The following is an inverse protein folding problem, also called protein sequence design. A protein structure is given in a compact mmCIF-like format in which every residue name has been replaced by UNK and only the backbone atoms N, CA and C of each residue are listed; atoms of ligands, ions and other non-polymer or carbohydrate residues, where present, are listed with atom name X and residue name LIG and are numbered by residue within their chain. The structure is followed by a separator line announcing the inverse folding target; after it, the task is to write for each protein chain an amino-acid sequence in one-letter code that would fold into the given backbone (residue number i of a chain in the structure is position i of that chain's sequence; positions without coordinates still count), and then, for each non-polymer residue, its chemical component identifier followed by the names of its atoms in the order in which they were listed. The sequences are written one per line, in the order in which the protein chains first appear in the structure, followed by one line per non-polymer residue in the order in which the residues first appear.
data_IF_217916975410
#
_entry.id   IF_217916975410
#
_cell.length_a   1.000
_cell.length_b   1.000
_cell.length_c   1.000
_cell.angle_alpha   90.00
_cell.angle_beta   90.00
_cell.angle_gamma   90.00
#
_symmetry.space_group_name_H-M   'P 1'
#
loop_
_entity.id
_entity.type
_entity.pdbx_description
1 polymer ?
#
# COMPACT_ATOMS: atom_id res chain seq x y z
N UNK A 1 -47.81 36.22 30.57
CA UNK A 1 -47.61 36.81 29.37
C UNK A 1 -45.67 36.83 29.12
N UNK A 2 -44.81 36.28 28.08
CA UNK A 2 -44.78 35.59 27.37
C UNK A 2 -43.68 34.41 27.26
N UNK A 3 -43.65 33.36 26.88
CA UNK A 3 -42.81 32.11 26.78
C UNK A 3 -42.39 33.07 25.26
N UNK A 4 -41.32 32.45 25.56
CA UNK A 4 -40.47 32.67 23.86
C UNK A 4 -38.90 31.71 24.05
N UNK A 5 -39.22 30.31 23.96
CA UNK A 5 -37.92 29.24 23.72
C UNK A 5 -37.43 29.83 22.67
N UNK A 6 -36.04 29.90 22.29
CA UNK A 6 -35.41 30.28 20.89
C UNK A 6 -34.73 28.68 21.29
N UNK A 7 -34.79 27.40 20.92
CA UNK A 7 -34.45 26.46 19.94
C UNK A 7 -33.37 26.51 19.15
N UNK A 8 -31.66 26.46 19.21
CA UNK A 8 -31.56 25.58 18.80
C UNK A 8 -31.21 25.97 16.72
N UNK A 9 -30.20 26.05 16.10
CA UNK A 9 -29.54 25.37 15.14
C UNK A 9 -28.16 25.83 14.85
N UNK A 10 -27.09 25.35 15.92
CA UNK A 10 -25.94 24.71 15.47
C UNK A 10 -26.00 23.78 14.62
N UNK A 11 -26.14 24.75 13.14
CA UNK A 11 -25.54 23.68 12.03
C UNK A 11 -24.18 22.96 11.99
N UNK A 12 -23.89 22.32 12.46
CA UNK A 12 -22.80 21.64 12.07
C UNK A 12 -22.53 21.30 10.40
N UNK A 13 -22.10 22.42 9.83
CA UNK A 13 -21.47 21.79 8.30
C UNK A 13 -20.73 21.54 8.35
N UNK A 14 -21.21 19.63 8.31
CA UNK A 14 -20.08 18.97 8.49
C UNK A 14 -19.94 18.60 6.67
N UNK A 15 -18.57 19.21 6.29
CA UNK A 15 -18.16 19.67 5.16
C UNK A 15 -17.76 18.18 4.83
N UNK A 16 -18.77 17.43 3.53
CA UNK A 16 -17.74 16.75 3.17
C UNK A 16 -16.79 16.37 3.15
N UNK A 17 -15.75 16.06 3.57
CA UNK A 17 -13.91 15.82 3.18
C UNK A 17 -13.89 15.44 1.98
N UNK A 18 -13.32 16.55 1.12
CA UNK A 18 -13.25 15.68 -0.30
C UNK A 18 -12.02 15.05 -0.60
N UNK A 19 -11.99 13.98 -0.78
CA UNK A 19 -11.07 13.33 -1.27
C UNK A 19 -9.78 12.68 -0.45
N UNK A 20 -9.82 12.49 0.96
CA UNK A 20 -8.59 11.69 1.34
C UNK A 20 -9.39 10.21 1.31
N UNK A 21 -8.64 9.83 0.17
CA UNK A 21 -8.68 7.64 0.27
C UNK A 21 -7.87 8.01 1.91
N UNK A 22 -9.32 7.28 2.32
CA UNK A 22 -9.16 6.63 4.11
C UNK A 22 -8.13 5.94 4.16
N UNK A 23 -7.53 5.53 5.37
CA UNK A 23 -6.24 4.49 5.41
C UNK A 23 -7.06 3.26 4.76
N UNK A 24 -6.97 2.49 4.68
CA UNK A 24 -7.37 0.82 4.33
C UNK A 24 -7.83 0.70 5.24
N UNK A 25 -9.04 -0.32 5.67
CA UNK A 25 -9.70 -1.32 6.89
C UNK A 25 -9.16 -2.73 6.53
N UNK A 26 -8.25 -3.29 6.90
CA UNK A 26 -7.65 -4.90 6.49
C UNK A 26 -8.83 -5.96 7.47
N UNK A 27 -9.14 -6.78 6.34
CA UNK A 27 -10.25 -7.95 7.08
C UNK A 27 -9.36 -8.11 8.40
N UNK A 28 -10.30 -9.54 8.83
CA UNK A 28 -9.81 -10.49 9.56
C UNK A 28 -8.38 -11.23 9.56
N UNK A 29 -8.24 -11.64 8.42
CA UNK A 29 -7.53 -12.47 7.44
C UNK A 29 -5.84 -11.73 7.44
N UNK A 30 -5.89 -10.40 6.79
CA UNK A 30 -5.12 -9.38 6.76
C UNK A 30 -4.55 -9.27 8.27
N UNK A 31 -5.69 -8.41 9.20
CA UNK A 31 -4.88 -8.30 10.22
C UNK A 31 -4.38 -9.35 10.80
N UNK A 32 -4.62 -10.97 10.89
CA UNK A 32 -4.26 -11.75 11.54
C UNK A 32 -2.52 -12.03 10.99
N UNK A 33 -2.31 -12.25 9.80
CA UNK A 33 -1.16 -11.94 9.13
C UNK A 33 -0.31 -11.03 9.48
N UNK A 34 -0.40 -9.66 9.54
CA UNK A 34 0.52 -8.74 10.12
C UNK A 34 0.89 -8.92 11.82
N UNK A 35 -0.21 -9.58 12.51
CA UNK A 35 0.53 -9.94 13.51
C UNK A 35 1.28 -11.06 13.49
N UNK A 36 1.34 -12.01 12.73
CA UNK A 36 1.95 -12.63 12.61
C UNK A 36 3.15 -12.40 12.30
N UNK A 37 3.14 -11.67 11.27
CA UNK A 37 4.79 -10.68 10.87
C UNK A 37 5.76 -9.94 12.19
N UNK A 38 4.54 -9.44 12.49
CA UNK A 38 5.59 -9.01 13.76
C UNK A 38 5.82 -9.58 14.63
N UNK A 39 5.32 -10.98 15.16
CA UNK A 39 5.58 -11.64 15.74
C UNK A 39 6.92 -12.07 15.68
N UNK A 40 7.14 -12.34 13.91
CA UNK A 40 8.11 -13.11 13.63
C UNK A 40 9.15 -12.27 13.50
N UNK A 41 9.38 -11.02 13.13
CA UNK A 41 9.86 -10.04 13.39
C UNK A 41 10.44 -9.19 14.81
N UNK A 42 9.73 -10.11 15.64
CA UNK A 42 10.11 -10.16 17.41
C UNK A 42 11.12 -11.13 17.75
N UNK A 43 10.56 -11.93 17.11
CA UNK A 43 11.91 -13.59 17.09
C UNK A 43 13.24 -13.54 17.38
N UNK A 44 14.19 -14.16 18.18
CA UNK A 44 15.48 -14.35 18.74
C UNK A 44 15.95 -15.29 17.36
N UNK A 45 14.99 -16.03 16.97
CA UNK A 45 15.32 -17.18 15.97
C UNK A 45 15.87 -16.40 14.52
N UNK A 46 15.79 -15.37 14.37
CA UNK A 46 15.97 -14.35 12.31
C UNK A 46 17.27 -15.00 12.26
N UNK A 47 17.42 -15.54 11.08
CA UNK A 47 19.15 -14.96 10.62
C UNK A 47 19.37 -13.93 10.56
N UNK A 48 20.76 -13.79 9.85
CA UNK A 48 21.71 -12.85 9.98
C UNK A 48 21.01 -12.19 8.59
N UNK A 49 20.49 -12.70 7.89
CA UNK A 49 19.66 -12.31 6.21
C UNK A 49 18.61 -11.60 6.55
N UNK A 50 17.76 -12.38 7.50
CA UNK A 50 16.74 -11.76 7.91
C UNK A 50 16.73 -10.44 8.79
N UNK A 51 17.73 -10.43 9.18
CA UNK A 51 17.94 -9.04 10.29
C UNK A 51 18.49 -8.15 9.28
N UNK A 52 18.85 -8.11 8.42
CA UNK A 52 19.71 -7.20 7.05
C UNK A 52 18.32 -7.22 6.90
N UNK A 53 17.90 -7.76 5.97
CA UNK A 53 16.62 -7.15 5.10
C UNK A 53 15.44 -6.46 6.29
N UNK A 54 15.79 -6.72 7.39
CA UNK A 54 14.52 -5.95 8.31
C UNK A 54 14.94 -4.42 8.62
N UNK A 55 16.56 -4.09 8.01
CA UNK A 55 16.61 -2.85 8.00
C UNK A 55 16.94 -1.89 7.00
N UNK A 56 16.21 -2.95 5.90
CA UNK A 56 15.91 -2.45 4.47
C UNK A 56 15.00 -1.44 4.58
N UNK A 57 14.78 -0.22 3.76
CA UNK A 57 13.28 0.41 3.96
C UNK A 57 12.53 0.19 2.47
N UNK A 58 13.10 -0.85 1.35
CA UNK A 58 12.70 -1.43 0.22
C UNK A 58 12.10 -2.36 0.73
N UNK A 59 12.12 -3.31 2.29
CA UNK A 59 11.68 -4.48 2.63
C UNK A 59 10.02 -4.78 3.03
N UNK A 60 8.91 -5.56 3.38
CA UNK A 60 7.88 -5.70 3.43
C UNK A 60 8.06 -5.56 5.22
N UNK A 61 9.51 -6.27 5.65
CA UNK A 61 9.40 -6.10 7.18
C UNK A 61 9.31 -4.30 7.91
N UNK A 62 10.44 -3.92 7.31
CA UNK A 62 10.34 -2.29 7.15
C UNK A 62 9.34 -1.94 7.51
N UNK A 63 8.62 -1.98 6.58
CA UNK A 63 7.37 -1.11 6.04
C UNK A 63 6.16 -1.40 7.39
N UNK A 64 5.97 -3.02 7.39
CA UNK A 64 5.31 -3.71 8.99
C UNK A 64 5.90 -2.84 10.33
N UNK A 65 6.45 -3.17 10.48
CA UNK A 65 7.42 -2.09 11.60
C UNK A 65 7.10 -0.79 11.88
N UNK A 66 7.62 0.07 10.74
CA UNK A 66 7.60 1.38 10.84
C UNK A 66 6.43 1.88 10.70
N UNK A 67 5.50 2.00 9.75
CA UNK A 67 4.16 2.43 9.16
C UNK A 67 3.34 2.89 9.93
N UNK A 68 2.99 2.37 11.49
CA UNK A 68 2.35 2.83 12.78
C UNK A 68 3.39 3.99 13.99
N UNK A 69 4.55 4.24 13.12
CA UNK A 69 5.42 4.84 14.36
C UNK A 69 5.85 6.18 14.21
N UNK A 70 4.66 7.18 13.78
CA UNK A 70 5.15 8.74 13.80
C UNK A 70 5.80 9.09 14.44
N UNK A 71 6.69 9.82 14.00
CA UNK A 71 7.71 10.83 14.55
C UNK A 71 9.29 10.14 14.54
N UNK A 72 8.83 8.92 14.21
CA UNK A 72 10.66 7.98 14.54
C UNK A 72 11.45 8.24 13.10
N UNK A 73 12.85 8.15 13.17
CA UNK A 73 13.51 8.40 11.94
C UNK A 73 13.10 7.05 10.94
N UNK A 74 13.10 5.99 11.04
CA UNK A 74 12.58 4.96 10.80
C UNK A 74 11.44 5.09 9.89
N UNK A 75 10.16 5.77 10.54
CA UNK A 75 9.37 5.82 10.06
C UNK A 75 9.31 7.16 9.13
N UNK A 76 10.01 8.63 9.32
CA UNK A 76 10.49 9.36 8.40
C UNK A 76 11.01 9.03 7.00
N UNK A 77 12.13 7.82 7.31
CA UNK A 77 13.11 7.40 5.94
C UNK A 77 11.63 6.27 5.07
N UNK A 78 11.00 5.65 5.71
CA UNK A 78 9.62 4.68 4.74
C UNK A 78 8.76 5.63 4.18
N UNK A 79 8.35 7.15 4.75
CA UNK A 79 7.47 7.45 4.13
C UNK A 79 8.40 8.44 2.58
N UNK A 80 9.59 8.89 3.29
CA UNK A 80 10.07 9.46 1.96
C UNK A 80 10.48 8.31 0.96
N UNK A 81 10.59 7.23 1.05
CA UNK A 81 11.11 5.71 -0.02
C UNK A 81 9.56 5.60 -0.29
N UNK A 82 8.79 5.17 0.46
CA UNK A 82 7.32 5.17 -0.39
C UNK A 82 6.81 6.35 -1.04
N UNK A 83 6.75 7.93 -0.90
CA UNK A 83 6.60 8.62 -1.44
C UNK A 83 7.79 8.67 -3.02
N UNK A 84 8.90 8.53 -3.00
CA UNK A 84 9.47 8.13 -4.33
C UNK A 84 9.32 7.00 -4.94
N UNK A 85 9.15 6.21 -4.48
CA UNK A 85 8.19 5.38 -5.04
C UNK A 85 6.61 5.27 -6.11
N UNK A 86 6.10 5.82 -5.07
CA UNK A 86 4.52 6.41 -5.91
C UNK A 86 4.71 7.73 -6.89
N UNK A 87 5.46 8.34 -7.08
CA UNK A 87 6.15 9.50 -8.09
C UNK A 87 7.04 8.99 -8.89
N UNK A 88 7.18 8.05 -8.72
CA UNK A 88 8.11 6.56 -9.64
C UNK A 88 7.85 6.43 -10.56
N UNK A 89 6.58 5.31 -10.27
CA UNK A 89 5.77 4.55 -11.13
C UNK A 89 4.86 5.72 -11.64
N UNK A 90 3.88 6.47 -11.35
CA UNK A 90 2.88 7.69 -11.52
C UNK A 90 3.65 8.77 -12.87
N UNK A 91 4.94 9.00 -12.38
CA UNK A 91 5.66 9.54 -13.72
C UNK A 91 6.25 8.99 -14.78
N UNK A 92 6.38 7.69 -14.73
CA UNK A 92 7.23 6.87 -15.63
C UNK A 92 5.73 6.42 -16.62
N UNK A 93 4.80 5.98 -15.99
CA UNK A 93 3.85 5.32 -16.75
C UNK A 93 3.05 6.48 -17.60
N UNK A 94 2.82 7.30 -17.09
CA UNK A 94 2.50 9.09 -17.75
C UNK A 94 3.03 9.00 -19.01
N UNK A 95 4.51 9.23 -18.42
CA UNK A 95 5.46 8.89 -19.54
C UNK A 95 4.95 8.52 -21.01
N UNK A 96 5.24 7.02 -20.44
CA UNK A 96 5.16 5.52 -21.47
C UNK A 96 3.72 6.36 -22.25
N UNK A 97 2.23 6.43 -21.29
CA UNK A 97 1.15 6.94 -22.20
C UNK A 97 1.03 7.75 -23.00
N UNK A 98 2.15 9.53 -22.63
CA UNK A 98 2.32 10.37 -23.28
C UNK A 98 2.94 10.37 -24.56
N UNK A 99 3.87 8.82 -24.53
CA UNK A 99 4.80 9.16 -25.90
C UNK A 99 3.84 7.89 -26.97
N UNK A 100 3.28 7.47 -26.41
CA UNK A 100 2.24 6.30 -27.02
C UNK A 100 2.82 4.95 -26.85
N UNK A 101 3.44 4.58 -25.85
CA UNK A 101 3.91 2.65 -25.06
C UNK A 101 2.99 3.14 -24.32
N UNK A 102 2.78 1.51 -24.04
CA UNK A 102 1.70 0.44 -23.85
C UNK A 102 2.69 0.36 -22.32
N UNK A 103 2.37 0.79 -21.22
CA UNK A 103 2.77 0.48 -19.91
C UNK A 103 2.00 -0.93 -19.33
N UNK A 104 2.96 -1.44 -18.33
CA UNK A 104 2.87 -2.47 -17.96
C UNK A 104 1.71 -2.64 -16.83
N UNK A 105 1.16 -1.32 -16.57
CA UNK A 105 0.02 -1.48 -16.07
C UNK A 105 -1.14 0.19 -16.40
N UNK A 106 -2.33 0.08 -16.57
CA UNK A 106 -3.31 0.64 -17.71
C UNK A 106 -4.19 1.50 -16.34
N UNK A 107 -3.84 3.12 -15.67
CA UNK A 107 -4.39 3.55 -14.77
C UNK A 107 -5.65 4.34 -15.43
N UNK A 108 -7.06 4.49 -15.01
CA UNK A 108 -8.25 4.68 -15.82
C UNK A 108 -8.11 6.73 -15.96
N UNK A 109 -8.19 7.18 -17.33
CA UNK A 109 -7.46 8.26 -17.70
C UNK A 109 -6.35 8.53 -18.17
N UNK A 110 -5.43 7.23 -18.10
CA UNK A 110 -4.14 8.02 -18.01
C UNK A 110 -3.02 8.02 -17.00
N UNK A 111 -3.87 8.29 -16.03
CA UNK A 111 -3.07 8.82 -14.71
C UNK A 111 -3.11 8.19 -13.70
N UNK A 112 -2.39 8.03 -12.72
CA UNK A 112 -2.59 7.27 -11.77
C UNK A 112 -3.57 8.49 -10.85
N UNK A 113 -4.32 8.48 -10.30
CA UNK A 113 -5.29 9.65 -9.36
C UNK A 113 -4.31 9.69 -7.77
N UNK A 114 -3.20 10.24 -7.56
CA UNK A 114 -2.22 10.78 -6.45
C UNK A 114 -3.03 11.60 -5.82
N UNK A 115 -2.76 11.39 -3.93
CA UNK A 115 -3.14 13.10 -2.92
C UNK A 115 -2.23 13.47 -3.33
N UNK A 116 -2.62 15.16 -2.75
CA UNK A 116 -1.80 15.95 -3.07
C UNK A 116 -0.77 16.14 -2.05
N UNK A 117 0.79 16.65 -2.83
CA UNK A 117 1.65 16.70 -1.92
C UNK A 117 1.82 17.16 -0.80
N UNK A 118 0.63 18.63 -0.12
CA UNK A 118 0.55 18.91 0.65
C UNK A 118 -0.93 18.27 2.01
N UNK A 119 -1.40 17.15 1.29
CA UNK A 119 -2.31 16.61 1.85
C UNK A 119 -1.56 15.84 3.26
N UNK A 120 -2.46 15.88 4.34
CA UNK A 120 -2.21 15.56 5.83
C UNK A 120 -0.98 14.16 5.22
N UNK A 121 -1.73 13.16 4.69
CA UNK A 121 -1.36 11.34 4.27
C UNK A 121 -0.55 11.57 2.71
N UNK A 122 0.43 12.50 2.63
CA UNK A 122 0.80 12.33 0.60
C UNK A 122 0.90 10.40 0.24
N UNK A 123 0.97 9.86 1.06
CA UNK A 123 1.71 8.21 0.27
C UNK A 123 0.68 7.88 0.81
N UNK A 124 -0.63 7.89 1.35
CA UNK A 124 -1.76 7.01 1.69
C UNK A 124 -2.01 6.25 0.35
N UNK A 125 -1.80 6.83 -0.65
CA UNK A 125 -2.31 5.77 -2.14
C UNK A 125 -1.33 4.45 -2.37
N UNK A 126 0.04 4.50 -1.99
CA UNK A 126 0.76 3.39 -1.83
C UNK A 126 0.67 2.77 -0.70
N UNK A 127 0.63 3.25 0.53
CA UNK A 127 0.64 2.25 1.61
C UNK A 127 -1.19 1.42 1.44
N UNK A 128 -2.15 1.79 1.31
CA UNK A 128 -3.51 1.50 0.72
C UNK A 128 -3.37 0.68 -0.17
N UNK A 129 -2.33 0.44 -1.74
CA UNK A 129 -1.76 -0.56 -2.35
C UNK A 129 -1.21 -1.44 -1.57
N UNK A 130 -0.20 -1.01 -1.18
CA UNK A 130 0.46 -2.26 -0.26
C UNK A 130 -0.30 -3.18 0.45
N UNK A 131 -1.29 -2.77 1.29
CA UNK A 131 -2.33 -3.53 2.43
C UNK A 131 -3.13 -4.29 1.09
N UNK A 132 -3.84 -3.15 0.49
CA UNK A 132 -4.73 -4.16 -0.69
C UNK A 132 -4.45 -5.49 -1.70
N UNK A 133 -3.14 -5.08 -2.07
CA UNK A 133 -2.32 -6.40 -2.46
C UNK A 133 -1.85 -7.60 -1.24
N UNK A 134 -1.62 -7.35 -0.38
CA UNK A 134 -1.50 -8.46 1.06
C UNK A 134 -2.45 -9.05 0.59
N UNK A 135 -3.52 -8.08 0.84
CA UNK A 135 -4.71 -8.34 1.29
C UNK A 135 -5.58 -9.84 -0.22
N UNK A 136 -5.24 -9.56 -1.03
CA UNK A 136 -5.49 -10.16 -2.40
C UNK A 136 -4.80 -11.15 -3.11
N UNK A 137 -3.48 -11.02 -2.59
CA UNK A 137 -2.32 -12.22 -2.60
C UNK A 137 -2.72 -13.17 -1.31
N UNK A 138 -3.24 -13.30 -0.04
CA UNK A 138 -3.18 -14.23 0.57
C UNK A 138 -4.61 -14.53 0.38
N UNK A 139 -5.30 -14.10 -0.61
CA UNK A 139 -6.93 -14.83 -0.94
C UNK A 139 -6.40 -15.79 -1.96
N UNK A 140 -5.90 -15.38 -2.54
CA UNK A 140 -5.34 -16.12 -4.22
C UNK A 140 -4.23 -17.22 -3.24
N UNK A 141 -3.71 -16.74 -2.73
CA UNK A 141 -2.43 -18.12 -2.36
C UNK A 141 -1.94 -18.02 -0.26
N UNK A 142 -3.24 -18.54 0.02
CA UNK A 142 -3.48 -18.56 1.81
C UNK A 142 -2.03 -18.86 2.05
N UNK A 143 -1.01 -19.66 1.97
CA UNK A 143 0.50 -20.44 2.17
C UNK A 143 0.97 -19.88 1.43
N UNK A 144 1.21 -18.50 0.96
CA UNK A 144 2.51 -17.52 0.60
C UNK A 144 3.67 -17.54 1.63
N UNK A 145 3.41 -16.94 2.58
CA UNK A 145 3.93 -16.45 3.90
C UNK A 145 4.50 -17.57 4.49
N UNK A 146 3.87 -18.79 4.55
CA UNK A 146 4.51 -20.37 5.71
C UNK A 146 5.32 -20.90 4.46
N UNK A 147 5.27 -21.16 2.74
CA UNK A 147 5.94 -21.56 2.52
C UNK A 147 7.64 -21.06 2.27
N UNK A 148 8.74 -21.89 1.83
CA UNK A 148 10.17 -21.73 1.85
C UNK A 148 10.41 -20.66 3.39
N UNK A 149 9.78 -21.74 4.55
CA UNK A 149 9.97 -21.08 5.45
C UNK A 149 9.88 -19.41 6.09
N UNK A 150 8.58 -19.13 5.30
CA UNK A 150 8.16 -17.63 5.32
C UNK A 150 9.37 -16.54 4.58
N UNK A 151 9.79 -16.82 3.63
CA UNK A 151 10.69 -15.98 3.33
C UNK A 151 10.04 -14.69 2.42
N UNK A 152 8.98 -15.00 1.95
CA UNK A 152 7.84 -13.54 1.93
C UNK A 152 7.42 -12.18 3.33
N UNK A 153 7.86 -12.86 4.24
CA UNK A 153 7.43 -11.84 5.52
C UNK A 153 9.07 -11.03 5.32
N UNK A 154 10.02 -11.19 3.94
CA UNK A 154 10.89 -10.39 4.04
C UNK A 154 11.31 -10.01 2.55
N UNK A 155 10.39 -10.07 1.96
CA UNK A 155 10.61 -9.78 0.55
C UNK A 155 10.34 -7.94 0.01
N UNK A 156 10.84 -7.98 -0.98
CA UNK A 156 10.81 -6.55 -1.38
C UNK A 156 9.15 -5.99 -1.04
N UNK A 157 8.68 -4.62 -0.79
CA UNK A 157 7.60 -3.94 -1.01
C UNK A 157 7.41 -3.27 -2.46
N UNK A 158 8.88 -2.94 -2.97
CA UNK A 158 8.85 -3.22 -5.01
C UNK A 158 8.04 -4.06 -5.64
N UNK A 159 8.27 -5.48 -5.37
CA UNK A 159 7.12 -6.65 -5.90
C UNK A 159 6.08 -6.30 -5.37
N UNK A 160 5.38 -6.21 -4.17
CA UNK A 160 4.13 -6.17 -4.07
C UNK A 160 3.76 -4.92 -4.46
N UNK A 161 3.58 -4.07 -5.08
CA UNK A 161 3.53 -2.59 -5.37
C UNK A 161 3.34 -2.87 -6.81
N UNK A 162 4.40 -3.50 -7.52
CA UNK A 162 4.46 -3.99 -8.86
C UNK A 162 3.02 -4.47 -9.47
N UNK A 163 2.99 -6.20 -8.57
CA UNK A 163 2.20 -6.81 -8.71
C UNK A 163 0.71 -6.23 -8.60
N UNK A 164 0.37 -5.11 -6.97
CA UNK A 164 -0.95 -4.66 -7.01
C UNK A 164 -1.52 -3.61 -8.23
N UNK A 165 -0.03 -2.75 -8.50
CA UNK A 165 -0.84 -1.94 -9.54
C UNK A 165 -1.34 -2.87 -10.78
N UNK A 166 -0.73 -3.52 -11.18
CA UNK A 166 -0.95 -4.64 -12.86
C UNK A 166 -2.73 -5.51 -12.45
N UNK A 167 -2.49 -5.39 -11.42
CA UNK A 167 -4.32 -6.29 -10.97
C UNK A 167 -5.12 -5.39 -10.74
N UNK A 168 -4.75 -4.31 -9.93
CA UNK A 168 -5.47 -3.04 -9.52
C UNK A 168 -5.74 -1.69 -11.33
N UNK A 169 -4.74 -1.60 -12.15
CA UNK A 169 -5.02 -1.47 -13.31
C UNK A 169 -4.63 -2.14 -14.26
N UNK A 170 -5.32 -3.18 -14.67
CA UNK A 170 -5.16 -3.81 -15.61
C UNK A 170 -5.03 -3.62 -17.14
N UNK A 171 -3.64 -3.40 -17.92
CA UNK A 171 -4.17 -2.71 -19.55
C UNK A 171 -4.75 -3.78 -20.26
N UNK A 172 -5.09 -5.22 -20.23
CA UNK A 172 -5.65 -6.32 -20.55
C UNK A 172 -6.62 -6.97 -19.57
N UNK A 173 -7.44 -7.53 -19.66
CA UNK A 173 -8.35 -8.50 -19.22
C UNK A 173 -9.19 -9.72 -19.72
N UNK A 174 -8.05 -11.01 -19.67
CA UNK A 174 -7.50 -11.21 -18.35
C UNK A 174 -5.92 -10.57 -19.01
N UNK A 175 -5.42 -10.70 -17.72
CA UNK A 175 -3.80 -10.36 -17.54
C UNK A 175 -2.95 -11.28 -18.71
N UNK A 176 -2.68 -11.21 -19.60
CA UNK A 176 -1.93 -12.33 -20.45
C UNK A 176 -0.60 -12.92 -19.91
N UNK A 177 -0.09 -14.17 -20.25
CA UNK A 177 0.76 -14.97 -19.04
C UNK A 177 2.01 -14.31 -19.20
N UNK A 178 2.25 -13.31 -20.60
CA UNK A 178 3.77 -12.88 -21.30
C UNK A 178 3.47 -11.99 -20.16
N UNK A 179 2.80 -11.11 -19.60
CA UNK A 179 2.88 -9.74 -19.12
C UNK A 179 2.85 -9.91 -17.71
N UNK A 180 2.65 -11.18 -17.25
CA UNK A 180 2.50 -11.47 -15.75
C UNK A 180 3.70 -11.18 -15.01
N UNK A 181 3.77 -10.58 -14.02
CA UNK A 181 5.00 -10.44 -12.72
C UNK A 181 5.26 -12.10 -12.93
N UNK A 182 6.67 -12.71 -12.30
CA UNK A 182 6.89 -14.08 -12.26
C UNK A 182 6.72 -13.64 -10.77
N UNK A 183 6.59 -14.54 -9.95
CA UNK A 183 6.47 -15.39 -8.53
C UNK A 183 5.34 -14.73 -8.10
N UNK A 184 4.09 -14.62 -8.77
CA UNK A 184 2.72 -13.41 -8.25
C UNK A 184 1.69 -15.07 -8.98
N UNK A 185 0.60 -14.79 -8.38
CA UNK A 185 -0.99 -15.49 -8.60
C UNK A 185 -2.04 -14.54 -9.36
N UNK A 186 -2.00 -15.14 -10.55
CA UNK A 186 -3.12 -14.09 -11.00
C UNK A 186 -4.38 -14.61 -11.22
#
# INVERSE_FOLDING_TARGET
MKNFMILGLCGLLSSPSWGHTAPWDPSPQLKALIIGLKLTYASSTLTEIDRINMQRVDNLSFFISHIDQPGTPEHAQLKAFLWGMQKAHAGSVYQQIRTNVVPWFCPKGGQLRLPSPNSPNPTVFIENLIYETLERDLQRDPKRFERYNGSAAFMPVTGIVMYGLQIKYPCYRPIPERHRLPGWVY
#
